data_IF_667409907813
#
_entry.id   IF_667409907813
#
_cell.length_a   1.000
_cell.length_b   1.000
_cell.length_c   1.000
_cell.angle_alpha   90.00
_cell.angle_beta   90.00
_cell.angle_gamma   90.00
#
_symmetry.space_group_name_H-M   'P 1'
#
loop_
_entity.id
_entity.type
_entity.pdbx_description
1 polymer ?
#
# COMPACT_ATOMS: atom_id res chain seq x y z
N UNK A 1 20.19 -23.26 44.50
CA UNK A 1 20.29 -24.91 44.30
C UNK A 1 19.63 -25.36 45.63
N UNK A 2 18.47 -25.92 45.47
CA UNK A 2 18.35 -27.05 46.61
C UNK A 2 19.49 -28.00 47.03
N UNK A 3 19.91 -27.28 47.93
CA UNK A 3 20.94 -28.75 48.55
C UNK A 3 20.86 -30.06 48.63
N UNK A 4 21.74 -31.02 48.18
CA UNK A 4 20.99 -32.15 48.17
C UNK A 4 21.88 -32.87 49.01
N UNK A 5 21.62 -32.92 50.28
CA UNK A 5 22.20 -33.53 51.32
C UNK A 5 22.34 -35.22 50.94
N UNK A 6 22.93 -35.35 51.99
CA UNK A 6 23.66 -37.09 51.96
C UNK A 6 22.72 -37.27 52.61
N UNK A 7 21.80 -38.91 52.26
CA UNK A 7 21.47 -39.46 52.86
C UNK A 7 21.72 -39.49 54.40
N UNK A 8 20.82 -39.97 55.46
CA UNK A 8 21.40 -39.93 56.62
C UNK A 8 21.46 -41.43 56.78
N UNK A 9 22.51 -41.25 57.63
CA UNK A 9 23.56 -43.00 58.15
C UNK A 9 22.09 -43.64 58.90
N UNK A 10 21.73 -45.05 58.83
CA UNK A 10 21.12 -45.89 59.15
C UNK A 10 21.77 -46.57 60.15
N UNK A 11 22.87 -45.73 60.85
CA UNK A 11 23.69 -46.69 61.69
C UNK A 11 22.76 -46.85 63.28
N UNK A 12 22.81 -47.88 63.19
CA UNK A 12 21.87 -48.43 64.26
C UNK A 12 22.25 -50.04 65.02
N UNK A 13 23.97 -50.20 64.91
CA UNK A 13 24.62 -51.31 65.17
C UNK A 13 24.40 -51.43 67.19
N UNK A 14 24.19 -53.20 67.16
CA UNK A 14 24.29 -53.62 68.41
C UNK A 14 25.23 -54.89 68.33
N UNK A 15 26.07 -54.96 69.71
CA UNK A 15 26.65 -55.80 69.67
C UNK A 15 25.78 -56.99 70.55
N UNK A 16 26.43 -58.66 69.91
CA UNK A 16 27.56 -58.70 68.93
C UNK A 16 27.44 -58.97 67.77
N UNK A 17 26.10 -58.20 67.04
CA UNK A 17 25.72 -58.41 65.46
C UNK A 17 26.57 -57.42 64.80
N UNK A 18 27.11 -56.45 64.77
CA UNK A 18 28.27 -55.66 64.01
C UNK A 18 29.61 -56.15 64.10
N UNK A 19 29.76 -56.15 62.83
CA UNK A 19 31.19 -56.69 62.02
C UNK A 19 31.58 -55.91 61.45
N UNK A 20 33.01 -55.16 61.93
CA UNK A 20 33.56 -54.03 61.37
C UNK A 20 34.98 -53.96 61.75
N UNK A 21 35.47 -53.98 60.71
CA UNK A 21 37.35 -53.47 60.46
C UNK A 21 37.66 -51.93 60.13
N UNK A 22 38.46 -51.53 61.26
CA UNK A 22 39.29 -50.26 60.93
C UNK A 22 40.65 -50.95 60.62
N UNK A 23 40.85 -50.27 59.99
CA UNK A 23 42.54 -49.99 59.65
C UNK A 23 43.20 -48.49 60.02
N UNK A 24 44.94 -49.27 60.37
CA UNK A 24 44.99 -47.91 61.49
C UNK A 24 45.31 -46.61 60.96
N UNK A 25 44.91 -46.65 59.15
CA UNK A 25 44.74 -45.08 58.29
C UNK A 25 43.40 -44.53 58.42
N UNK A 26 42.93 -45.37 58.99
CA UNK A 26 40.80 -45.17 58.87
C UNK A 26 40.43 -45.60 57.82
N UNK A 27 41.01 -46.57 56.74
CA UNK A 27 39.37 -47.48 56.63
C UNK A 27 38.32 -48.31 56.72
N UNK A 28 37.28 -48.32 56.66
CA UNK A 28 36.40 -48.98 57.43
C UNK A 28 35.80 -50.23 56.27
N UNK A 29 35.78 -51.08 56.98
CA UNK A 29 34.86 -52.46 55.92
C UNK A 29 33.50 -52.31 57.35
N UNK A 30 32.53 -52.71 57.16
CA UNK A 30 31.64 -52.96 58.14
C UNK A 30 30.55 -53.75 57.56
N UNK A 31 30.07 -54.67 58.60
CA UNK A 31 28.71 -55.74 58.19
C UNK A 31 28.05 -55.93 59.37
N UNK A 32 26.79 -55.43 59.39
CA UNK A 32 26.24 -54.89 60.82
C UNK A 32 25.22 -55.86 60.58
N UNK A 33 24.87 -56.88 61.36
CA UNK A 33 24.12 -57.86 61.27
C UNK A 33 22.69 -57.80 62.10
N UNK A 34 22.58 -56.57 63.01
CA UNK A 34 22.02 -55.95 63.79
C UNK A 34 20.30 -56.18 63.19
N UNK A 35 19.52 -57.09 63.80
CA UNK A 35 18.16 -57.41 63.59
C UNK A 35 17.49 -56.25 63.50
N UNK A 36 16.98 -55.82 61.67
CA UNK A 36 15.99 -55.26 61.29
C UNK A 36 16.83 -53.36 60.75
N UNK A 37 18.39 -54.03 61.37
CA UNK A 37 19.52 -52.60 61.14
C UNK A 37 19.98 -53.43 60.13
N UNK A 38 20.22 -54.18 59.71
CA UNK A 38 21.28 -55.14 58.48
C UNK A 38 21.67 -54.02 57.54
N UNK A 39 23.79 -53.87 57.72
CA UNK A 39 23.74 -52.70 56.44
C UNK A 39 25.53 -53.20 56.36
N UNK A 40 25.69 -52.86 54.94
CA UNK A 40 27.07 -53.12 54.32
C UNK A 40 27.68 -51.51 54.44
N UNK A 41 28.48 -51.41 54.88
CA UNK A 41 29.29 -49.60 54.63
C UNK A 41 31.36 -50.21 54.43
N UNK A 42 31.82 -49.81 53.23
CA UNK A 42 32.65 -49.74 52.53
C UNK A 42 33.25 -48.27 52.77
N UNK A 43 34.25 -47.99 53.82
CA UNK A 43 34.83 -45.99 53.77
C UNK A 43 36.12 -45.94 53.38
N UNK A 44 36.39 -45.22 52.50
CA UNK A 44 37.55 -44.61 52.93
C UNK A 44 38.00 -43.33 53.76
N UNK A 45 39.18 -43.04 54.18
CA UNK A 45 39.35 -42.36 54.77
C UNK A 45 39.09 -40.84 54.40
N UNK A 46 39.30 -40.91 52.79
CA UNK A 46 38.89 -38.93 52.56
C UNK A 46 37.37 -39.16 52.28
N UNK A 47 36.50 -39.95 53.10
CA UNK A 47 35.21 -39.79 52.84
C UNK A 47 34.53 -40.04 51.93
N UNK A 48 34.51 -41.11 50.76
CA UNK A 48 34.65 -41.52 49.78
C UNK A 48 33.64 -42.97 50.22
N UNK A 49 32.79 -43.49 50.12
CA UNK A 49 31.74 -44.27 50.81
C UNK A 49 31.19 -45.33 50.00
N UNK A 50 30.56 -46.45 50.09
CA UNK A 50 29.39 -47.23 49.60
C UNK A 50 28.54 -47.60 50.65
N UNK A 51 27.63 -47.18 50.83
CA UNK A 51 26.39 -46.82 51.92
C UNK A 51 25.11 -48.05 51.46
N UNK A 52 24.87 -49.63 52.13
CA UNK A 52 23.96 -50.52 51.62
C UNK A 52 22.66 -50.62 53.07
N UNK A 53 21.75 -49.74 52.90
CA UNK A 53 20.75 -50.04 53.61
C UNK A 53 19.96 -50.93 54.10
N UNK A 54 19.56 -51.02 55.23
CA UNK A 54 18.29 -51.85 55.33
C UNK A 54 17.12 -52.67 54.56
N UNK A 55 17.18 -51.34 53.94
CA UNK A 55 15.61 -51.24 53.17
C UNK A 55 16.44 -51.97 51.55
N UNK A 56 17.16 -51.75 51.36
CA UNK A 56 17.87 -51.53 49.86
C UNK A 56 18.45 -50.56 49.06
N UNK A 57 18.49 -49.42 50.00
CA UNK A 57 19.31 -47.95 49.43
C UNK A 57 20.30 -48.23 49.44
N UNK A 58 21.15 -47.74 48.37
CA UNK A 58 22.29 -47.49 47.96
C UNK A 58 22.82 -46.50 48.16
N UNK A 59 23.71 -46.10 48.76
CA UNK A 59 24.77 -44.19 48.69
C UNK A 59 25.79 -44.78 48.16
N UNK A 60 26.31 -44.28 47.15
CA UNK A 60 27.83 -43.69 46.79
C UNK A 60 28.09 -42.41 46.63
N UNK A 61 28.90 -42.24 48.42
CA UNK A 61 29.47 -40.56 47.99
C UNK A 61 31.04 -40.89 47.49
N UNK A 62 31.52 -39.65 46.45
CA UNK A 62 32.50 -39.50 45.92
C UNK A 62 33.02 -38.59 46.31
N UNK A 63 33.77 -38.12 47.22
CA UNK A 63 34.54 -36.94 47.82
C UNK A 63 35.33 -36.22 46.63
N UNK A 64 36.08 -36.53 45.43
CA UNK A 64 36.81 -36.30 44.38
C UNK A 64 36.16 -36.60 43.18
N UNK A 65 36.97 -37.19 42.06
CA UNK A 65 36.66 -37.61 40.77
C UNK A 65 35.79 -38.89 40.61
N UNK A 66 35.03 -38.59 39.84
CA UNK A 66 34.28 -40.34 39.93
C UNK A 66 34.38 -40.46 37.92
N UNK A 67 35.18 -41.56 37.36
CA UNK A 67 35.02 -41.85 36.24
C UNK A 67 34.45 -43.41 35.97
N UNK A 68 33.37 -43.11 35.18
CA UNK A 68 32.53 -44.61 34.71
C UNK A 68 33.05 -44.90 33.46
N UNK A 69 33.94 -45.96 33.15
CA UNK A 69 34.00 -46.51 31.99
C UNK A 69 33.67 -47.46 31.42
N UNK A 70 33.09 -47.57 30.38
CA UNK A 70 32.29 -48.58 30.05
C UNK A 70 32.85 -49.35 28.46
N UNK A 71 33.19 -50.12 28.11
CA UNK A 71 33.67 -50.54 26.81
C UNK A 71 32.53 -51.21 25.80
N UNK A 72 31.51 -51.62 26.65
CA UNK A 72 30.54 -52.33 25.85
C UNK A 72 29.26 -51.35 26.20
N UNK A 73 28.26 -52.08 26.27
CA UNK A 73 27.01 -51.13 26.46
C UNK A 73 27.16 -50.72 28.13
N UNK A 74 26.31 -49.70 28.01
CA UNK A 74 25.59 -49.35 29.71
C UNK A 74 24.43 -49.14 29.33
N UNK A 75 23.37 -49.79 30.09
CA UNK A 75 22.00 -49.43 30.31
C UNK A 75 21.20 -49.32 31.75
N UNK A 76 21.00 -48.40 31.79
CA UNK A 76 20.35 -47.23 33.43
C UNK A 76 18.98 -47.70 32.82
N UNK A 77 17.86 -47.83 34.29
CA UNK A 77 16.69 -48.17 34.30
C UNK A 77 16.28 -47.65 35.81
N UNK A 78 15.54 -46.52 35.45
CA UNK A 78 14.93 -46.21 36.69
C UNK A 78 13.29 -45.81 36.54
N UNK A 79 13.05 -46.94 37.39
CA UNK A 79 11.63 -47.49 37.09
C UNK A 79 11.05 -45.91 38.20
N UNK A 80 11.53 -44.94 38.85
CA UNK A 80 11.35 -44.14 40.17
C UNK A 80 11.98 -42.51 39.31
N UNK A 81 11.72 -41.75 40.47
CA UNK A 81 12.27 -40.35 39.81
C UNK A 81 14.05 -40.30 39.76
N UNK A 82 14.14 -39.75 38.76
CA UNK A 82 15.74 -39.85 38.53
C UNK A 82 15.71 -37.51 38.83
N UNK A 83 17.03 -37.81 39.68
CA UNK A 83 17.35 -36.07 39.45
C UNK A 83 18.10 -35.79 39.44
N UNK A 84 18.85 -34.58 38.49
CA UNK A 84 20.14 -35.38 38.02
C UNK A 84 20.41 -33.03 38.34
N UNK A 85 21.48 -32.94 38.82
CA UNK A 85 22.41 -31.57 39.34
C UNK A 85 23.53 -31.46 38.80
N UNK A 86 23.85 -30.70 37.78
CA UNK A 86 24.95 -30.14 37.64
C UNK A 86 25.69 -28.75 37.70
N UNK A 87 26.45 -28.08 38.75
CA UNK A 87 26.18 -26.70 39.46
C UNK A 87 27.30 -26.25 38.32
N UNK A 88 28.38 -26.85 37.49
CA UNK A 88 29.56 -26.51 36.62
C UNK A 88 28.63 -26.88 34.99
N UNK A 89 29.74 -26.76 33.94
CA UNK A 89 29.26 -27.35 32.93
C UNK A 89 28.74 -28.88 32.73
N UNK A 90 27.91 -28.97 32.27
CA UNK A 90 27.90 -30.23 31.57
C UNK A 90 28.11 -30.33 29.76
N UNK A 91 28.69 -31.54 29.37
CA UNK A 91 29.23 -31.61 27.90
C UNK A 91 28.74 -33.09 27.88
N UNK A 92 28.27 -33.25 26.66
CA UNK A 92 27.67 -34.67 25.99
C UNK A 92 27.89 -34.56 24.70
N UNK A 93 28.44 -35.67 23.91
CA UNK A 93 29.01 -36.06 22.80
C UNK A 93 28.20 -37.42 22.50
N UNK A 94 27.51 -37.54 21.18
CA UNK A 94 27.03 -38.44 20.72
C UNK A 94 27.71 -37.92 19.30
N UNK A 95 28.39 -39.68 18.75
CA UNK A 95 28.96 -40.10 17.68
C UNK A 95 28.01 -40.20 16.67
N UNK A 96 26.91 -40.52 16.50
CA UNK A 96 25.52 -40.62 16.05
C UNK A 96 24.07 -40.30 16.52
N UNK A 97 22.95 -40.81 16.59
CA UNK A 97 22.27 -40.18 17.30
C UNK A 97 21.84 -39.62 18.60
N UNK A 98 20.73 -39.60 18.86
CA UNK A 98 20.54 -39.08 20.44
C UNK A 98 18.96 -39.31 19.93
N UNK A 99 18.22 -40.36 20.33
CA UNK A 99 16.60 -40.23 20.67
C UNK A 99 16.34 -40.00 22.14
N UNK A 100 14.87 -38.97 22.35
CA UNK A 100 14.88 -38.30 23.59
C UNK A 100 13.20 -38.50 22.87
N UNK A 101 12.32 -39.30 24.11
CA UNK A 101 10.80 -39.48 24.10
C UNK A 101 10.58 -39.08 25.08
N UNK A 102 9.05 -37.83 25.27
CA UNK A 102 8.74 -37.29 26.71
C UNK A 102 7.18 -37.51 26.75
N UNK A 103 6.95 -37.97 27.99
CA UNK A 103 5.35 -37.88 27.85
C UNK A 103 4.45 -37.11 27.67
N UNK A 104 5.22 -35.77 28.60
CA UNK A 104 4.86 -34.31 28.35
C UNK A 104 6.04 -33.24 27.97
N UNK A 105 6.18 -32.43 28.91
CA UNK A 105 7.14 -31.19 28.37
C UNK A 105 8.47 -31.48 28.39
N UNK A 106 8.97 -30.95 27.40
CA UNK A 106 10.54 -30.92 27.37
C UNK A 106 10.78 -29.06 27.37
N UNK A 107 11.52 -29.41 28.21
CA UNK A 107 11.95 -27.37 28.62
C UNK A 107 13.48 -27.23 28.59
N UNK A 108 13.84 -26.48 27.54
CA UNK A 108 15.38 -26.02 27.60
C UNK A 108 15.09 -24.49 27.43
N UNK A 109 16.09 -24.10 28.38
CA UNK A 109 15.75 -22.58 28.96
C UNK A 109 18.17 -22.20 29.12
N UNK A 110 17.67 -21.34 28.25
CA UNK A 110 19.44 -19.99 28.53
C UNK A 110 19.05 -19.20 29.34
N UNK A 111 19.41 -18.75 30.63
CA UNK A 111 19.20 -17.20 30.78
C UNK A 111 19.82 -16.62 30.16
N UNK A 112 21.39 -16.49 30.15
CA UNK A 112 22.45 -16.02 29.79
C UNK A 112 22.88 -16.15 28.32
N UNK A 113 22.56 -17.56 27.87
CA UNK A 113 23.67 -18.14 26.36
C UNK A 113 22.43 -18.11 25.43
N UNK A 114 23.21 -18.65 24.42
CA UNK A 114 22.67 -19.01 23.37
C UNK A 114 21.55 -20.24 23.64
N UNK A 115 20.40 -20.78 22.71
CA UNK A 115 20.31 -22.32 22.19
C UNK A 115 20.28 -22.09 20.92
N UNK A 116 21.18 -22.86 20.07
CA UNK A 116 21.69 -23.01 19.11
C UNK A 116 21.18 -24.80 18.57
N UNK A 117 20.14 -24.61 17.27
CA UNK A 117 19.93 -25.73 17.00
C UNK A 117 19.69 -25.35 15.33
N UNK A 118 20.49 -26.96 15.23
CA UNK A 118 20.75 -27.06 13.45
C UNK A 118 20.51 -28.03 12.89
N UNK A 119 20.60 -28.24 11.71
CA UNK A 119 20.04 -29.93 10.99
C UNK A 119 21.09 -28.81 9.24
N UNK A 120 21.71 -28.54 9.51
CA UNK A 120 22.84 -28.50 8.03
C UNK A 120 22.61 -29.11 7.06
N UNK A 121 22.67 -30.43 6.98
CA UNK A 121 22.35 -31.26 5.89
C UNK A 121 20.87 -31.47 5.67
N UNK A 122 20.10 -31.30 6.90
CA UNK A 122 18.34 -32.14 6.83
C UNK A 122 17.69 -30.80 7.26
N UNK A 123 16.31 -31.60 7.72
CA UNK A 123 15.16 -30.23 8.16
C UNK A 123 15.02 -30.34 9.39
N UNK A 124 14.15 -29.36 9.96
CA UNK A 124 13.89 -28.83 11.12
C UNK A 124 12.12 -28.80 10.89
N UNK A 125 11.70 -29.50 12.00
CA UNK A 125 10.29 -29.48 11.79
C UNK A 125 9.56 -29.22 13.29
N UNK A 126 8.84 -28.43 13.00
CA UNK A 126 8.30 -27.42 14.69
C UNK A 126 6.73 -28.00 14.13
N UNK A 127 6.29 -28.93 14.92
CA UNK A 127 4.52 -29.55 14.92
C UNK A 127 4.09 -29.09 16.00
N UNK A 128 3.18 -28.03 15.78
CA UNK A 128 2.46 -27.76 17.37
C UNK A 128 1.16 -27.30 16.54
N UNK A 129 0.18 -27.37 18.00
CA UNK A 129 -1.50 -26.08 17.45
C UNK A 129 -0.94 -24.72 17.70
N UNK A 130 -0.18 -24.77 18.35
CA UNK A 130 0.52 -22.94 18.46
C UNK A 130 1.70 -23.00 19.07
N UNK A 131 2.10 -21.99 18.10
CA UNK A 131 3.82 -21.52 17.77
C UNK A 131 3.69 -19.85 17.71
N UNK A 132 4.62 -19.78 19.43
CA UNK A 132 4.71 -18.85 19.50
C UNK A 132 6.28 -17.87 19.29
N UNK A 133 6.87 -17.09 18.78
CA UNK A 133 8.18 -16.64 18.38
C UNK A 133 8.15 -14.82 18.63
N UNK A 134 8.75 -15.46 20.06
CA UNK A 134 9.08 -13.90 20.74
C UNK A 134 10.33 -13.23 20.32
N UNK A 135 10.87 -12.54 19.76
CA UNK A 135 11.97 -12.57 19.55
C UNK A 135 13.25 -11.34 20.33
N UNK A 136 11.94 -10.62 20.96
CA UNK A 136 11.92 -9.43 21.59
C UNK A 136 12.69 -8.35 20.87
N UNK A 137 13.74 -8.06 20.07
CA UNK A 137 14.64 -7.16 19.61
C UNK A 137 14.37 -7.03 18.01
N UNK A 138 14.64 -8.10 17.27
CA UNK A 138 14.60 -8.84 16.49
C UNK A 138 14.10 -10.23 15.50
N UNK A 139 14.20 -10.52 14.52
CA UNK A 139 13.89 -11.79 14.17
C UNK A 139 14.30 -11.66 12.90
N UNK A 140 15.19 -12.67 12.62
CA UNK A 140 15.66 -12.93 11.04
C UNK A 140 15.29 -14.06 10.21
N UNK A 141 14.49 -13.78 9.05
CA UNK A 141 15.39 -14.82 8.10
C UNK A 141 15.54 -15.19 6.82
N UNK A 142 16.66 -15.66 7.06
CA UNK A 142 17.35 -15.73 5.73
C UNK A 142 17.40 -17.58 5.00
N UNK A 143 16.31 -17.23 3.55
CA UNK A 143 15.88 -18.21 3.09
C UNK A 143 15.68 -17.68 1.48
N UNK A 144 15.81 -18.44 0.26
CA UNK A 144 15.47 -17.65 -0.92
C UNK A 144 13.49 -17.49 -1.04
N UNK A 145 13.15 -18.56 -0.36
CA UNK A 145 11.81 -18.66 -0.62
C UNK A 145 11.35 -18.57 0.84
N UNK A 146 10.24 -18.23 1.58
CA UNK A 146 9.87 -18.04 2.30
C UNK A 146 7.95 -18.47 1.68
N UNK A 147 7.43 -19.46 2.36
CA UNK A 147 6.12 -19.74 1.51
C UNK A 147 5.06 -20.05 2.48
N UNK A 148 3.81 -19.40 2.91
CA UNK A 148 2.51 -19.75 3.39
C UNK A 148 1.72 -20.08 2.57
N UNK A 149 1.21 -21.52 2.93
CA UNK A 149 0.44 -22.47 2.26
C UNK A 149 -0.83 -22.72 3.14
N UNK A 150 -1.17 -21.75 4.10
CA UNK A 150 -2.88 -21.95 4.64
C UNK A 150 -4.14 -21.45 4.10
N UNK A 151 -5.22 -22.18 3.94
CA UNK A 151 -6.29 -21.65 3.33
C UNK A 151 -6.72 -20.28 3.66
N UNK A 152 -6.79 -20.00 4.83
CA UNK A 152 -6.59 -18.59 5.49
C UNK A 152 -5.81 -17.92 6.64
N UNK A 153 -5.56 -16.84 6.28
CA UNK A 153 -4.60 -16.30 6.80
C UNK A 153 -4.73 -14.64 7.08
N UNK A 154 -4.77 -14.15 8.40
CA UNK A 154 -4.54 -13.10 8.94
C UNK A 154 -3.16 -12.79 9.18
N UNK A 155 -2.70 -11.57 8.65
CA UNK A 155 -1.91 -10.67 9.48
C UNK A 155 -2.27 -9.13 9.93
N UNK A 156 -1.78 -9.19 11.43
CA UNK A 156 -2.04 -8.11 12.24
C UNK A 156 -0.99 -7.30 12.96
N UNK A 157 -1.03 -6.23 12.50
CA UNK A 157 -0.21 -5.05 13.28
C UNK A 157 -0.45 -4.10 13.51
N UNK A 158 -0.30 -4.00 14.62
CA UNK A 158 -0.65 -2.95 15.94
C UNK A 158 0.26 -1.70 15.60
N UNK A 159 1.68 -1.50 15.48
CA UNK A 159 1.97 -0.46 15.41
C UNK A 159 2.23 -0.22 13.78
N UNK A 160 3.44 0.08 13.30
CA UNK A 160 3.48 0.77 11.76
C UNK A 160 4.24 -0.83 11.14
N UNK A 161 4.10 -0.79 10.00
CA UNK A 161 4.40 -1.49 8.83
C UNK A 161 5.40 -1.00 7.93
N UNK A 162 6.62 -1.68 8.14
CA UNK A 162 7.25 -1.22 6.23
C UNK A 162 8.15 -2.02 5.44
N UNK A 163 7.42 -2.27 4.40
CA UNK A 163 7.83 -2.84 3.28
C UNK A 163 9.08 -2.41 2.49
N UNK A 164 10.54 -2.63 2.82
CA UNK A 164 11.41 -2.53 1.55
C UNK A 164 12.02 -4.09 1.14
N UNK A 165 11.16 -3.55 0.03
CA UNK A 165 11.59 -4.50 -1.21
C UNK A 165 12.73 -3.61 -2.06
N UNK A 166 13.81 -4.10 -2.14
CA UNK A 166 15.26 -3.97 -3.18
C UNK A 166 14.74 -3.87 -4.18
N UNK A 167 14.63 -5.01 -4.59
CA UNK A 167 14.12 -5.50 -6.07
C UNK A 167 13.01 -5.50 -6.62
N UNK A 168 11.75 -5.98 -7.46
CA UNK A 168 10.92 -6.17 -7.56
C UNK A 168 9.92 -6.56 -6.44
N UNK A 169 8.54 -6.07 -6.42
CA UNK A 169 7.44 -6.07 -5.74
C UNK A 169 6.70 -6.51 -6.48
N UNK A 170 6.04 -8.37 -6.59
CA UNK A 170 4.51 -8.52 -7.40
C UNK A 170 3.63 -8.95 -6.48
N UNK A 171 2.41 -8.27 -6.83
CA UNK A 171 1.16 -8.45 -5.83
C UNK A 171 -0.09 -8.93 -6.43
N UNK A 172 -0.28 -10.37 -6.61
CA UNK A 172 -1.08 -11.03 -7.54
C UNK A 172 -2.47 -11.53 -6.48
N UNK A 173 -3.34 -11.32 -6.44
CA UNK A 173 -4.75 -11.58 -5.53
C UNK A 173 -5.98 -11.86 -6.74
N UNK A 174 -6.79 -12.74 -6.22
CA UNK A 174 -8.44 -12.77 -6.65
C UNK A 174 -9.18 -11.63 -6.38
N UNK A 175 -9.04 -10.90 -5.46
CA UNK A 175 -9.97 -9.69 -4.80
C UNK A 175 -8.74 -8.65 -4.23
N UNK A 176 -8.49 -7.40 -4.98
CA UNK A 176 -7.55 -6.54 -3.97
C UNK A 176 -8.55 -5.20 -3.30
N UNK A 177 -7.99 -5.01 -2.13
CA UNK A 177 -8.99 -3.96 -1.14
C UNK A 177 -8.13 -3.09 -0.76
N UNK A 178 -7.62 -1.94 -0.63
CA UNK A 178 -6.84 -1.20 -0.31
C UNK A 178 -8.12 -0.15 0.47
N UNK A 179 -7.67 0.50 1.75
CA UNK A 179 -8.05 1.42 2.02
C UNK A 179 -7.40 1.87 3.38
N UNK A 180 -6.93 3.43 3.50
CA UNK A 180 -6.35 3.81 4.50
C UNK A 180 -7.23 4.87 4.90
N UNK A 181 -7.56 5.49 6.56
CA UNK A 181 -8.01 6.14 6.86
C UNK A 181 -7.23 7.20 7.48
N UNK A 182 -5.81 7.21 6.90
CA UNK A 182 -5.89 8.35 6.23
C UNK A 182 -4.70 8.70 5.21
N UNK A 183 -4.13 9.62 5.16
CA UNK A 183 -3.29 9.83 3.74
C UNK A 183 -2.89 8.77 3.16
N UNK A 184 -2.89 8.40 1.91
CA UNK A 184 -2.43 7.04 0.97
C UNK A 184 -1.83 7.46 -0.42
N UNK A 185 -0.23 7.83 -0.44
CA UNK A 185 0.78 8.16 -1.70
C UNK A 185 0.94 7.43 -1.83
N UNK A 186 1.18 7.70 -3.79
CA UNK A 186 1.60 6.74 -4.33
C UNK A 186 2.22 7.92 -5.41
N UNK A 187 3.92 6.95 -5.35
CA UNK A 187 4.87 8.07 -5.87
C UNK A 187 5.70 6.79 -6.92
N UNK A 188 5.74 7.38 -7.83
CA UNK A 188 7.00 6.40 -9.17
C UNK A 188 7.49 7.26 -9.84
N UNK A 189 8.44 7.01 -10.64
CA UNK A 189 9.39 7.30 -11.30
C UNK A 189 9.60 7.23 -12.78
N UNK A 190 8.90 5.46 -13.09
CA UNK A 190 8.29 5.42 -13.86
C UNK A 190 6.94 5.64 -13.90
N UNK A 191 6.54 4.51 -15.23
CA UNK A 191 4.72 4.93 -15.72
C UNK A 191 3.92 4.08 -14.72
N UNK A 192 2.62 4.30 -14.13
CA UNK A 192 1.65 3.73 -13.81
C UNK A 192 0.61 3.35 -14.82
N UNK A 193 0.64 1.63 -14.90
CA UNK A 193 -0.23 1.87 -16.11
C UNK A 193 -1.65 0.84 -15.24
N UNK A 194 -2.35 0.88 -15.86
CA UNK A 194 -3.65 0.32 -15.05
C UNK A 194 -4.73 -0.06 -16.43
N UNK A 195 -5.14 -1.20 -15.91
CA UNK A 195 -5.71 -1.84 -17.34
C UNK A 195 -7.18 -2.66 -16.29
N UNK A 196 -8.23 -2.38 -17.41
CA UNK A 196 -9.40 -2.07 -16.45
C UNK A 196 -10.46 -2.99 -17.21
N UNK A 197 -11.19 -4.02 -16.76
CA UNK A 197 -11.79 -4.97 -17.74
C UNK A 197 -13.38 -4.96 -17.30
N UNK A 198 -13.62 -3.91 -16.00
CA UNK A 198 -15.03 -3.69 -15.77
C UNK A 198 -14.99 -1.90 -15.95
N UNK A 199 -15.67 -1.59 -15.28
CA UNK A 199 -15.87 -0.31 -14.79
C UNK A 199 -15.04 0.74 -13.97
N UNK A 200 -14.61 1.71 -13.66
CA UNK A 200 -13.78 2.41 -13.09
C UNK A 200 -14.08 3.76 -12.66
N UNK A 201 -14.65 3.89 -11.26
CA UNK A 201 -14.83 5.01 -10.71
C UNK A 201 -14.16 5.44 -9.89
N UNK A 202 -14.63 6.87 -10.11
CA UNK A 202 -13.31 7.63 -8.55
C UNK A 202 -14.74 8.41 -8.22
N UNK A 203 -14.54 8.88 -6.95
CA UNK A 203 -15.46 9.98 -6.33
C UNK A 203 -14.27 10.57 -5.35
N UNK A 204 -14.77 11.65 -5.59
CA UNK A 204 -14.03 12.89 -4.68
C UNK A 204 -14.93 13.67 -3.66
N UNK A 205 -15.03 13.32 -2.75
CA UNK A 205 -15.72 14.43 -1.56
C UNK A 205 -15.29 15.60 -1.90
N UNK A 206 -14.32 16.09 -1.62
CA UNK A 206 -13.82 17.12 -1.32
C UNK A 206 -14.51 17.92 -0.28
N UNK A 207 -14.11 17.29 0.72
CA UNK A 207 -14.65 17.54 2.09
C UNK A 207 -13.30 18.93 2.64
N UNK A 208 -13.74 20.26 2.45
CA UNK A 208 -12.62 21.47 2.67
C UNK A 208 -12.96 21.15 4.18
N UNK A 209 -11.77 20.73 5.07
CA UNK A 209 -11.45 20.47 6.56
C UNK A 209 -11.72 22.03 6.97
N UNK A 210 -12.07 22.20 8.11
CA UNK A 210 -12.69 23.46 8.88
C UNK A 210 -11.33 24.18 8.51
N UNK A 211 -11.81 25.53 7.89
CA UNK A 211 -10.69 26.46 6.85
C UNK A 211 -10.14 26.50 6.02
N UNK A 212 -10.94 27.05 5.12
CA UNK A 212 -10.41 27.54 3.62
C UNK A 212 -9.69 26.85 2.93
N UNK A 213 -9.50 25.08 3.16
CA UNK A 213 -8.88 24.69 2.53
C UNK A 213 -8.79 24.81 0.61
N UNK A 214 -7.92 23.65 -0.32
CA UNK A 214 -7.44 23.77 -1.20
C UNK A 214 -9.21 23.26 -2.22
N UNK A 215 -9.65 24.33 -2.90
CA UNK A 215 -11.06 23.71 -3.52
C UNK A 215 -10.76 23.19 -4.70
N UNK A 216 -9.56 22.47 -5.04
CA UNK A 216 -9.43 21.52 -6.05
C UNK A 216 -9.14 20.10 -5.66
N UNK A 217 -10.33 19.66 -6.03
CA UNK A 217 -11.05 18.41 -5.56
C UNK A 217 -10.14 16.99 -6.68
N UNK A 218 -9.91 17.81 -7.58
CA UNK A 218 -8.48 16.71 -8.89
C UNK A 218 -7.75 17.46 -9.47
N UNK A 219 -6.59 17.33 -9.91
CA UNK A 219 -5.58 18.40 -11.09
C UNK A 219 -5.15 16.94 -11.69
N UNK A 220 -5.12 17.10 -12.53
CA UNK A 220 -4.39 16.47 -14.11
C UNK A 220 -3.77 17.13 -14.32
N UNK A 221 -2.39 17.02 -14.76
CA UNK A 221 -1.44 18.27 -15.52
C UNK A 221 -0.12 17.14 -15.69
N UNK A 222 0.22 17.73 -17.14
CA UNK A 222 1.70 17.23 -17.03
C UNK A 222 2.74 19.00 -17.02
N UNK A 223 3.52 18.51 -16.61
CA UNK A 223 4.97 18.98 -15.94
C UNK A 223 5.93 19.40 -16.68
N UNK A 224 6.21 18.33 -17.55
CA UNK A 224 7.03 18.82 -19.07
C UNK A 224 6.26 19.63 -20.58
N UNK A 225 7.22 20.53 -20.82
CA UNK A 225 6.65 20.78 -21.85
C UNK A 225 6.80 19.67 -23.00
N UNK A 226 5.52 19.82 -23.38
CA UNK A 226 5.05 18.67 -24.67
C UNK A 226 4.39 18.22 -24.35
N UNK A 227 3.91 17.66 -22.98
CA UNK A 227 3.13 16.71 -22.66
C UNK A 227 1.70 16.93 -22.87
N UNK A 228 1.03 15.53 -23.43
CA UNK A 228 -0.41 15.74 -23.21
C UNK A 228 -1.13 15.10 -23.00
N UNK A 229 -2.11 15.60 -22.15
CA UNK A 229 -3.71 14.73 -21.75
C UNK A 229 -4.51 14.07 -22.71
N UNK A 230 -4.43 12.83 -22.90
CA UNK A 230 -5.40 12.27 -23.88
C UNK A 230 -6.84 11.60 -22.99
N UNK A 231 -8.05 12.39 -23.54
CA UNK A 231 -9.31 11.28 -23.41
C UNK A 231 -9.63 10.89 -24.76
N UNK A 232 -9.97 9.50 -24.73
CA UNK A 232 -10.13 8.72 -25.69
C UNK A 232 -11.46 7.51 -25.23
N UNK A 233 -12.64 7.41 -26.20
CA UNK A 233 -13.73 7.00 -26.34
C UNK A 233 -13.38 6.25 -27.73
N UNK A 234 -13.37 4.87 -27.86
CA UNK A 234 -13.33 3.90 -28.95
C UNK A 234 -14.82 3.16 -29.42
N UNK A 235 -15.23 3.41 -28.47
CA UNK A 235 -17.21 2.63 -28.69
C UNK A 235 -17.80 3.49 -29.42
N UNK A 236 -18.48 2.74 -30.27
CA UNK A 236 -20.20 3.49 -31.40
C UNK A 236 -20.79 3.99 -30.34
N UNK A 237 -20.73 3.53 -29.24
CA UNK A 237 -22.20 4.16 -28.22
C UNK A 237 -21.84 4.59 -26.65
N UNK A 238 -20.50 5.10 -26.96
CA UNK A 238 -19.82 5.83 -25.67
C UNK A 238 -19.05 7.17 -26.12
N UNK A 239 -19.12 8.02 -25.23
CA UNK A 239 -18.74 9.48 -25.59
C UNK A 239 -18.17 10.19 -24.49
N UNK A 240 -17.45 11.18 -24.60
CA UNK A 240 -16.84 11.98 -23.45
C UNK A 240 -18.19 13.23 -23.02
N UNK A 241 -18.15 12.88 -21.70
CA UNK A 241 -18.86 14.47 -20.90
C UNK A 241 -18.17 14.64 -19.92
N UNK A 242 -17.79 16.34 -20.13
CA UNK A 242 -17.60 17.07 -18.99
C UNK A 242 -19.11 17.87 -18.68
N UNK A 243 -19.53 17.44 -17.39
CA UNK A 243 -21.05 17.69 -16.94
C UNK A 243 -20.44 18.64 -15.76
N UNK A 244 -21.43 19.47 -16.02
CA UNK A 244 -21.85 20.53 -14.24
C UNK A 244 -23.21 20.08 -13.46
N UNK A 245 -23.41 19.87 -12.39
CA UNK A 245 -24.73 19.55 -12.11
C UNK A 245 -24.74 18.05 -12.26
N UNK A 246 -25.90 17.47 -11.88
CA UNK A 246 -26.39 16.15 -11.98
C UNK A 246 -26.77 16.03 -13.89
N UNK A 247 -25.64 14.74 -14.38
CA UNK A 247 -26.25 14.87 -16.16
C UNK A 247 -25.60 16.31 -17.09
N UNK A 248 -25.00 17.26 -16.41
CA UNK A 248 -25.11 18.28 -17.15
C UNK A 248 -25.75 19.58 -17.06
N UNK A 249 -26.69 19.59 -16.25
CA UNK A 249 -27.89 20.16 -16.26
C UNK A 249 -27.83 21.57 -15.95
N UNK A 250 -26.39 22.08 -14.97
CA UNK A 250 -25.92 23.32 -15.15
C UNK A 250 -25.36 23.81 -16.76
N UNK A 251 -24.08 22.97 -17.24
CA UNK A 251 -23.95 23.02 -18.19
C UNK A 251 -23.27 22.04 -18.51
N UNK A 252 -22.81 21.74 -19.86
CA UNK A 252 -21.97 20.42 -20.26
C UNK A 252 -21.09 20.88 -21.46
N UNK A 253 -19.56 20.02 -21.75
CA UNK A 253 -18.82 20.24 -23.23
C UNK A 253 -19.46 18.33 -23.26
N UNK A 254 -19.48 17.90 -24.11
CA UNK A 254 -20.11 17.09 -24.68
C UNK A 254 -19.55 16.37 -26.20
N UNK A 255 -19.03 15.06 -26.44
CA UNK A 255 -18.70 14.67 -27.80
C UNK A 255 -19.68 13.33 -27.71
N UNK A 256 -20.77 13.17 -28.86
CA UNK A 256 -21.44 12.24 -28.68
C UNK A 256 -21.23 11.05 -29.79
N UNK A 257 -21.21 10.04 -29.40
CA UNK A 257 -21.07 9.23 -30.44
C UNK A 257 -22.27 8.87 -31.09
N UNK A 258 -22.43 7.99 -32.66
CA UNK A 258 -21.34 7.55 -33.30
C UNK A 258 -20.59 8.84 -34.11
N UNK A 259 -20.92 9.99 -34.18
CA UNK A 259 -20.98 11.00 -34.91
C UNK A 259 -19.93 12.01 -34.67
N UNK A 260 -19.57 11.90 -33.46
CA UNK A 260 -18.32 12.90 -33.24
C UNK A 260 -18.76 14.39 -32.78
N UNK A 261 -20.18 14.30 -32.90
CA UNK A 261 -20.66 15.70 -32.34
C UNK A 261 -20.89 16.70 -30.81
N UNK A 262 -19.84 17.31 -31.62
CA UNK A 262 -19.09 18.38 -30.15
C UNK A 262 -20.29 19.22 -29.91
N UNK A 263 -20.93 19.00 -28.84
CA UNK A 263 -21.95 19.70 -28.03
C UNK A 263 -21.14 21.17 -27.19
N UNK A 264 -21.42 22.48 -26.95
CA UNK A 264 -21.04 22.91 -25.75
C UNK A 264 -22.44 23.87 -25.69
N UNK A 265 -22.81 23.73 -23.91
CA UNK A 265 -24.06 24.43 -23.82
C UNK A 265 -24.24 24.71 -22.56
N UNK A 266 -24.75 25.58 -22.02
CA UNK A 266 -25.37 26.19 -20.83
C UNK A 266 -26.71 26.11 -20.96
N UNK A 267 -27.50 25.54 -19.71
CA UNK A 267 -28.75 25.60 -19.69
C UNK A 267 -29.35 26.78 -18.58
N UNK A 268 -28.76 26.37 -17.59
CA UNK A 268 -29.23 27.25 -15.85
C UNK A 268 -28.06 28.12 -15.25
N UNK A 269 -27.12 28.14 -16.32
CA UNK A 269 -26.16 29.16 -15.61
C UNK A 269 -26.03 30.45 -16.26
N UNK A 270 -26.11 31.50 -15.27
CA UNK A 270 -26.32 32.36 -15.40
C UNK A 270 -25.89 33.57 -16.67
N UNK A 271 -24.86 33.15 -16.58
CA UNK A 271 -23.42 33.88 -17.70
C UNK A 271 -23.51 33.31 -19.26
N UNK A 272 -24.24 32.35 -19.39
CA UNK A 272 -23.59 31.50 -20.53
C UNK A 272 -21.92 31.38 -21.44
N UNK A 273 -22.23 30.75 -22.26
CA UNK A 273 -20.89 30.97 -22.76
C UNK A 273 -19.78 31.90 -23.44
N UNK A 274 -18.86 32.26 -22.80
CA UNK A 274 -17.80 33.39 -23.24
C UNK A 274 -17.14 32.78 -23.74
N UNK A 275 -16.48 33.35 -25.25
CA UNK A 275 -15.55 32.84 -26.05
C UNK A 275 -14.31 34.54 -26.18
N UNK A 276 -13.41 34.32 -25.26
CA UNK A 276 -11.89 35.47 -25.17
C UNK A 276 -10.54 35.40 -25.83
N UNK A 277 -9.95 36.14 -26.41
CA UNK A 277 -8.58 35.51 -27.29
C UNK A 277 -8.43 37.07 -27.03
N UNK A 278 -6.95 36.85 -26.92
CA UNK A 278 -5.90 38.07 -26.68
C UNK A 278 -5.36 38.19 -28.71
N UNK A 279 -5.47 37.11 -29.77
CA UNK A 279 -5.08 37.56 -30.72
C UNK A 279 -6.18 37.50 -31.84
N UNK A 280 -6.89 36.56 -31.76
CA UNK A 280 -7.96 36.17 -32.86
C UNK A 280 -8.86 35.14 -32.43
N UNK A 281 -10.37 35.00 -32.21
CA UNK A 281 -11.13 33.84 -32.34
C UNK A 281 -11.86 33.69 -33.70
N UNK A 282 -11.47 32.60 -34.20
CA UNK A 282 -12.52 32.01 -35.57
C UNK A 282 -13.75 31.10 -35.47
N UNK A 283 -14.44 31.64 -36.36
CA UNK A 283 -15.73 30.23 -35.92
C UNK A 283 -15.58 29.92 -37.39
N UNK A 284 -15.68 28.69 -38.14
CA UNK A 284 -15.50 28.24 -38.96
C UNK A 284 -16.53 27.20 -39.63
N UNK A 285 -17.45 27.42 -40.09
CA UNK A 285 -18.25 26.45 -40.51
C UNK A 285 -18.31 26.27 -42.34
N UNK A 286 -17.55 25.00 -42.33
CA UNK A 286 -17.29 24.80 -43.89
C UNK A 286 -18.59 24.52 -44.74
N UNK A 287 -19.40 24.04 -44.26
CA UNK A 287 -21.07 24.00 -45.08
C UNK A 287 -21.60 25.00 -44.22
N UNK A 288 -21.94 25.21 -43.59
CA UNK A 288 -22.27 26.64 -42.76
C UNK A 288 -21.87 26.66 -41.15
N UNK A 289 -22.08 28.21 -40.72
CA UNK A 289 -21.94 28.81 -39.31
C UNK A 289 -23.18 29.71 -39.23
N UNK A 290 -23.98 29.89 -38.01
CA UNK A 290 -25.00 30.30 -37.98
C UNK A 290 -24.93 30.72 -36.88
N UNK A 291 -25.26 32.31 -36.32
CA UNK A 291 -25.38 32.85 -35.23
C UNK A 291 -26.83 33.23 -34.99
N UNK A 292 -27.44 32.97 -34.13
CA UNK A 292 -29.39 33.51 -34.08
C UNK A 292 -28.90 33.70 -32.66
N UNK A 293 -29.82 34.57 -32.26
CA UNK A 293 -30.23 35.44 -30.73
C UNK A 293 -31.62 36.70 -30.96
N UNK A 294 -31.94 36.83 -29.99
CA UNK A 294 -32.86 37.95 -29.56
C UNK A 294 -32.30 39.03 -30.26
N UNK A 295 -31.28 39.63 -29.82
CA UNK A 295 -30.04 40.45 -30.29
C UNK A 295 -28.39 39.81 -30.32
N UNK A 296 -28.26 40.34 -32.00
CA UNK A 296 -26.81 39.78 -32.11
C UNK A 296 -26.09 41.17 -32.64
N UNK A 297 -25.63 41.01 -31.71
CA UNK A 297 -24.61 42.35 -31.19
C UNK A 297 -23.70 42.17 -31.92
N UNK A 298 -22.64 42.73 -32.73
CA UNK A 298 -21.57 42.96 -33.55
C UNK A 298 -20.89 44.36 -33.07
N UNK A 299 -19.46 44.26 -32.46
CA UNK A 299 -18.65 45.84 -32.25
C UNK A 299 -17.39 45.77 -32.33
N UNK A 300 -16.67 46.61 -32.83
CA UNK A 300 -15.48 47.10 -33.25
C UNK A 300 -15.34 48.15 -32.93
N UNK A 301 -13.70 48.37 -32.95
CA UNK A 301 -13.54 49.48 -32.58
C UNK A 301 -12.64 50.46 -34.13
N UNK A 302 -12.30 49.53 -34.76
CA UNK A 302 -11.70 49.98 -36.29
C UNK A 302 -13.03 49.93 -37.47
N UNK A 303 -13.15 48.51 -37.30
CA UNK A 303 -14.14 48.44 -38.44
C UNK A 303 -14.67 46.91 -38.37
N UNK A 304 -16.01 46.54 -39.04
CA UNK A 304 -17.06 45.35 -39.04
C UNK A 304 -16.79 44.69 -40.51
N UNK A 305 -16.30 44.00 -41.16
CA UNK A 305 -15.61 43.69 -42.68
C UNK A 305 -16.69 42.25 -43.06
N UNK A 306 -17.64 42.69 -43.98
CA UNK A 306 -18.29 41.30 -44.04
C UNK A 306 -18.35 41.06 -45.47
N UNK A 307 -17.74 39.75 -46.57
CA UNK A 307 -17.64 39.51 -47.28
C UNK A 307 -18.23 38.73 -47.89
N UNK A 308 -18.78 38.54 -49.05
CA UNK A 308 -19.97 37.59 -49.95
C UNK A 308 -20.07 37.59 -50.78
N UNK A 309 -20.55 37.24 -51.79
CA UNK A 309 -21.15 37.23 -52.98
C UNK A 309 -22.69 38.14 -53.10
N UNK A 310 -23.36 37.69 -51.94
CA UNK A 310 -24.43 38.39 -51.53
C UNK A 310 -24.44 38.40 -50.03
N UNK A 311 -24.50 39.91 -49.61
CA UNK A 311 -25.03 39.57 -47.67
C UNK A 311 -26.31 40.31 -47.87
N UNK A 312 -27.78 39.60 -47.04
CA UNK A 312 -28.98 39.69 -47.01
C UNK A 312 -29.16 40.73 -45.35
N UNK A 313 -29.47 42.00 -45.63
CA UNK A 313 -29.46 42.06 -44.19
C UNK A 313 -31.48 42.02 -44.44
N UNK A 314 -31.88 42.01 -43.37
CA UNK A 314 -33.22 42.12 -43.12
C UNK A 314 -33.95 40.73 -43.85
N UNK A 315 -33.58 40.06 -44.28
CA UNK A 315 -33.85 38.76 -44.88
C UNK A 315 -34.21 38.92 -46.54
N UNK A 316 -34.73 38.00 -46.98
CA UNK A 316 -34.55 38.22 -48.77
C UNK A 316 -35.24 39.49 -49.29
N UNK A 317 -35.82 40.35 -48.69
CA UNK A 317 -36.74 41.35 -48.92
C UNK A 317 -35.59 42.71 -48.70
N UNK A 318 -34.92 43.54 -49.60
CA UNK A 318 -34.35 44.40 -49.63
C UNK A 318 -33.27 45.39 -49.10
N UNK A 319 -32.04 45.22 -49.36
CA UNK A 319 -31.01 45.48 -48.59
C UNK A 319 -30.97 47.15 -48.15
N UNK A 320 -30.41 48.15 -46.90
CA UNK A 320 -30.48 49.11 -46.74
C UNK A 320 -29.63 50.03 -47.76
N UNK A 321 -28.90 49.61 -48.73
CA UNK A 321 -28.61 49.96 -49.32
C UNK A 321 -28.86 49.39 -50.76
N UNK A 322 -29.34 50.11 -51.80
CA UNK A 322 -29.49 49.29 -53.09
C UNK A 322 -28.11 49.40 -53.79
N UNK A 323 -26.96 48.58 -54.03
CA UNK A 323 -25.71 48.61 -53.79
C UNK A 323 -25.32 49.37 -55.41
N UNK A 324 -26.34 48.81 -56.42
CA UNK A 324 -26.01 49.10 -57.92
C UNK A 324 -26.29 50.25 -58.25
N UNK A 325 -27.65 50.96 -57.37
CA UNK A 325 -27.85 52.21 -57.57
C UNK A 325 -26.87 53.24 -56.62
N UNK A 326 -26.17 52.99 -55.63
CA UNK A 326 -25.56 53.57 -54.68
C UNK A 326 -24.28 53.80 -55.75
N UNK A 327 -23.76 52.72 -56.51
CA UNK A 327 -22.11 53.26 -57.31
C UNK A 327 -23.01 53.59 -59.02
N UNK A 328 -24.16 53.57 -58.92
CA UNK A 328 -24.45 54.74 -59.94
C UNK A 328 -24.01 55.95 -59.77
N UNK A 329 -24.57 56.40 -58.25
CA UNK A 329 -24.97 57.59 -57.97
C UNK A 329 -23.48 58.11 -58.21
N UNK A 330 -22.51 57.33 -57.13
CA UNK A 330 -21.20 57.65 -56.80
C UNK A 330 -20.22 57.85 -57.73
N UNK A 331 -20.70 57.28 -58.90
CA UNK A 331 -19.55 56.83 -59.62
C UNK A 331 -19.59 58.52 -60.93
N UNK A 332 -20.47 58.92 -60.33
CA UNK A 332 -21.22 60.48 -61.61
C UNK A 332 -20.89 61.73 -60.29
N UNK A 333 -20.34 61.48 -58.80
CA UNK A 333 -20.52 62.19 -58.15
C UNK A 333 -18.61 63.23 -57.97
N UNK A 334 -19.05 64.35 -58.16
CA UNK A 334 -17.57 65.43 -58.46
C UNK A 334 -17.90 66.05 -57.38
N UNK A 335 -16.61 66.61 -57.10
CA UNK A 335 -16.82 67.64 -56.11
C UNK A 335 -16.06 69.41 -57.22
N UNK A 336 -16.15 70.40 -57.16
CA UNK A 336 -15.61 71.54 -58.26
C UNK A 336 -14.64 72.03 -57.63
N UNK A 337 -14.02 71.76 -56.64
CA UNK A 337 -12.69 71.48 -56.65
C UNK A 337 -12.04 70.81 -55.46
N UNK A 338 -10.51 70.74 -56.10
CA UNK A 338 -9.48 69.83 -55.90
C UNK A 338 -8.96 70.37 -53.96
N UNK A 339 -9.50 70.70 -53.28
CA UNK A 339 -9.73 71.53 -51.38
C UNK A 339 -10.91 71.35 -50.89
N UNK A 340 -12.17 70.89 -51.33
CA UNK A 340 -13.05 70.45 -50.14
C UNK A 340 -14.14 71.37 -51.01
N UNK A 341 -15.60 71.12 -50.35
CA UNK A 341 -17.08 71.34 -51.00
C UNK A 341 -16.67 73.06 -50.84
N UNK A 342 -17.26 73.98 -51.76
CA UNK A 342 -16.83 75.46 -51.93
C UNK A 342 -17.76 75.69 -52.77
N UNK A 343 -19.59 75.23 -51.94
CA UNK A 343 -20.87 75.20 -52.55
C UNK A 343 -21.98 74.50 -51.79
N UNK A 344 -23.33 74.69 -51.69
CA UNK A 344 -24.56 74.27 -50.59
C UNK A 344 -24.33 72.72 -51.73
N UNK A 345 -24.96 71.72 -51.27
CA UNK A 345 -25.19 69.98 -51.67
C UNK A 345 -25.48 70.34 -52.95
N UNK A 346 -25.32 69.86 -54.08
CA UNK A 346 -26.23 69.95 -55.29
C UNK A 346 -27.34 69.16 -55.16
N UNK A 347 -28.98 69.74 -55.12
CA UNK A 347 -29.50 68.90 -54.81
C UNK A 347 -29.95 67.87 -55.45
N UNK A 348 -29.91 67.02 -56.69
CA UNK A 348 -29.88 66.16 -57.19
C UNK A 348 -28.86 65.01 -56.95
N UNK A 349 -27.97 65.36 -56.52
CA UNK A 349 -27.16 64.25 -55.96
C UNK A 349 -28.07 63.63 -54.37
N UNK A 350 -28.40 64.68 -53.78
CA UNK A 350 -28.81 64.65 -52.03
C UNK A 350 -30.32 63.34 -52.50
N UNK A 351 -30.98 64.28 -52.94
CA UNK A 351 -32.48 63.56 -53.47
C UNK A 351 -31.60 61.67 -53.94
N UNK A 352 -31.17 61.51 -54.88
CA UNK A 352 -30.24 60.17 -55.73
C UNK A 352 -29.90 59.26 -54.40
N UNK A 353 -29.06 60.20 -53.53
CA UNK A 353 -28.26 59.06 -52.20
C UNK A 353 -29.01 58.84 -51.07
N UNK A 354 -30.22 59.45 -51.04
CA UNK A 354 -31.39 59.29 -50.33
C UNK A 354 -32.16 58.12 -50.96
N UNK A 355 -33.13 58.15 -52.01
CA UNK A 355 -33.00 56.56 -53.03
C UNK A 355 -32.42 55.77 -53.54
N UNK A 356 -30.89 55.49 -53.07
CA UNK A 356 -30.44 54.49 -53.18
C UNK A 356 -30.17 53.77 -51.94
N UNK A 357 -30.95 54.68 -50.45
CA UNK A 357 -31.32 53.55 -49.24
C UNK A 357 -32.47 53.12 -49.16
N UNK A 358 -32.85 51.77 -48.55
CA UNK A 358 -33.80 51.71 -48.12
C UNK A 358 -34.83 52.62 -47.40
N UNK A 359 -36.31 52.67 -47.86
CA UNK A 359 -37.10 53.18 -47.15
C UNK A 359 -37.59 53.05 -45.67
N UNK A 360 -36.53 52.61 -45.81
CA UNK A 360 -37.31 51.54 -43.93
C UNK A 360 -35.94 52.14 -43.15
N UNK A 361 -34.67 52.62 -43.73
CA UNK A 361 -33.25 52.89 -42.69
C UNK A 361 -33.79 54.61 -42.34
N UNK A 362 -34.83 54.86 -42.45
CA UNK A 362 -35.06 56.49 -42.26
C UNK A 362 -36.49 56.08 -41.68
N UNK A 363 -37.47 55.37 -41.08
CA UNK A 363 -38.31 55.10 -40.47
C UNK A 363 -37.95 54.29 -39.16
N UNK A 364 -37.09 54.34 -38.10
CA UNK A 364 -36.59 54.61 -36.72
C UNK A 364 -37.42 55.55 -36.66
#
# INVERSE_FOLDING_TARGET
VQDIQQAPSPYAAVYPFNHAYESESGHLIEVDDTPTKERLHWYHRSGTFTEFHPKGIRTDRIAAHHYHMVLGNSETIISGLQKRIIENDSFTDYAKSKHQSLGNDFVVTSDNGDIILGATAGHAVIAAKHVVIDGGSTMTLNAPLITRINKTATDTIKGNYTLNAQGGYNLQTGKFTMGSMGEANITTFGNITQTIGGSSEEIIANIPGFGLGNLTAKKIKTAFPGGKIVLESSNPLGGIDLNMGMGGLMSQISIAPPTGDITIKTTSAPTGITINSLTFAKLIGKAQAVVEGVLVKLTAEALIEMEGKLIQINGKTEPAILGKKFMDIFKDHQHSSSVGPTGPIMPTYAMNALNAMSKKVFLG
#
